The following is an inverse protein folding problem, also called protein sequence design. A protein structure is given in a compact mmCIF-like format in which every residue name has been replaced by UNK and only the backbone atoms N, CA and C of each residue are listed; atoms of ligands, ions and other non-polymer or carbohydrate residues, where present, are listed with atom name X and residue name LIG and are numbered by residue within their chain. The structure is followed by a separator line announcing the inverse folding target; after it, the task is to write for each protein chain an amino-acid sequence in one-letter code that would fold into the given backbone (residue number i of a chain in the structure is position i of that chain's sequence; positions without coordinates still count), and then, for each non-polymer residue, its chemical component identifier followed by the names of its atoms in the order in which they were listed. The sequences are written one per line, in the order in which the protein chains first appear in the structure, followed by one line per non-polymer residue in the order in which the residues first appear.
data_IF_423681178463
#
_entry.id   IF_423681178463
#
_cell.length_a   1.000
_cell.length_b   1.000
_cell.length_c   1.000
_cell.angle_alpha   90.00
_cell.angle_beta   90.00
_cell.angle_gamma   90.00
#
_symmetry.space_group_name_H-M   'P 1'
#
loop_
_entity.id
_entity.type
_entity.pdbx_description
1 polymer ?
#
# COMPACT_ATOMS: atom_id res chain seq x y z
N UNK A 1 -6.34 -12.85 -20.74
CA UNK A 1 -5.88 -11.96 -20.01
C UNK A 1 -5.63 -12.23 -18.84
N UNK A 2 -4.11 -12.15 -18.15
CA UNK A 2 -4.51 -12.36 -16.31
C UNK A 2 -4.01 -10.89 -16.13
N UNK A 3 -5.53 -10.66 -15.06
CA UNK A 3 -5.24 -9.69 -14.17
C UNK A 3 -4.85 -10.06 -13.07
N UNK A 4 -4.38 -8.69 -12.36
CA UNK A 4 -3.96 -9.21 -11.00
C UNK A 4 -5.13 -8.98 -9.96
N UNK A 5 -4.55 -9.94 -8.91
CA UNK A 5 -5.79 -10.13 -8.17
C UNK A 5 -6.47 -9.62 -7.16
N UNK A 6 -5.55 -7.60 -7.08
CA UNK A 6 -6.33 -6.56 -6.91
C UNK A 6 -7.76 -6.10 -7.63
N UNK A 7 -7.91 -7.01 -8.89
CA UNK A 7 -9.00 -6.65 -9.99
C UNK A 7 -9.83 -7.79 -10.44
N UNK A 8 -11.22 -7.70 -10.43
CA UNK A 8 -12.13 -8.77 -10.39
C UNK A 8 -13.14 -8.30 -12.14
N UNK A 9 -12.84 -9.12 -12.78
CA UNK A 9 -13.56 -9.17 -14.09
C UNK A 9 -15.21 -8.82 -13.85
N UNK A 10 -15.77 -8.28 -14.50
CA UNK A 10 -17.54 -7.94 -14.70
C UNK A 10 -18.03 -7.28 -15.78
N UNK A 11 -19.18 -8.03 -15.95
CA UNK A 11 -19.99 -7.56 -17.01
C UNK A 11 -19.47 -6.40 -18.39
N UNK A 12 -19.39 -5.31 -17.19
CA UNK A 12 -19.37 -3.87 -17.76
C UNK A 12 -17.22 -3.75 -17.60
N UNK A 13 -16.20 -4.47 -17.65
CA UNK A 13 -14.87 -4.09 -17.46
C UNK A 13 -14.20 -4.68 -16.05
N UNK A 14 -13.66 -3.75 -15.32
CA UNK A 14 -12.83 -4.30 -14.34
C UNK A 14 -13.43 -3.39 -13.06
N UNK A 15 -13.26 -4.27 -12.25
CA UNK A 15 -13.83 -3.78 -10.72
C UNK A 15 -12.43 -3.73 -9.53
N UNK A 16 -11.68 -3.13 -9.69
CA UNK A 16 -10.73 -2.51 -8.47
C UNK A 16 -10.99 -2.49 -7.26
N UNK A 17 -10.24 -3.55 -6.78
CA UNK A 17 -10.19 -4.02 -4.86
C UNK A 17 -9.33 -3.20 -4.21
N UNK A 18 -8.91 -2.40 -3.78
CA UNK A 18 -8.72 -1.58 -2.57
C UNK A 18 -7.52 -2.28 -1.99
N UNK A 19 -8.22 -2.91 -0.92
CA UNK A 19 -8.31 -3.90 0.17
C UNK A 19 -7.16 -4.79 -0.18
N UNK A 20 -7.58 -5.60 -1.09
CA UNK A 20 -6.82 -6.63 -1.83
C UNK A 20 -4.98 -6.05 -2.25
N UNK A 21 -5.16 -4.88 -3.03
CA UNK A 21 -4.01 -4.12 -2.90
C UNK A 21 -3.11 -4.19 -1.57
N UNK A 22 -3.95 -3.00 -1.07
CA UNK A 22 -3.48 -3.03 0.56
C UNK A 22 -2.53 -3.90 1.28
N UNK A 23 -3.52 -5.17 1.34
CA UNK A 23 -3.09 -6.61 1.77
C UNK A 23 -1.64 -6.86 1.27
N UNK A 24 -1.72 -6.62 -0.26
CA UNK A 24 -0.48 -7.04 -0.99
C UNK A 24 0.85 -6.36 -0.86
N UNK A 25 0.59 -4.64 -0.68
CA UNK A 25 1.53 -4.27 -0.51
C UNK A 25 2.01 -4.16 1.05
N UNK A 26 1.20 -4.56 2.07
CA UNK A 26 2.13 -4.48 3.33
C UNK A 26 2.95 -5.77 3.36
N UNK A 27 1.84 -7.66 2.74
CA UNK A 27 3.21 -8.43 2.75
C UNK A 27 4.44 -8.24 1.54
N UNK A 28 4.25 -7.11 0.49
CA UNK A 28 5.59 -7.49 -0.34
C UNK A 28 5.94 -6.02 -0.15
N UNK A 29 6.15 -5.30 0.41
CA UNK A 29 6.71 -3.63 0.46
C UNK A 29 7.33 -3.91 2.14
N UNK A 30 8.66 -3.67 2.10
CA UNK A 30 9.27 -3.33 3.46
C UNK A 30 9.19 -1.52 4.00
N UNK A 31 7.49 -1.62 4.52
CA UNK A 31 6.88 -0.73 4.85
C UNK A 31 6.57 -0.80 6.50
N UNK A 32 6.59 0.71 6.95
CA UNK A 32 6.01 0.67 8.07
C UNK A 32 5.57 2.48 8.22
N UNK A 33 4.07 2.44 8.94
CA UNK A 33 3.90 3.99 9.20
C UNK A 33 3.90 4.41 10.76
N UNK A 34 4.62 5.30 11.18
CA UNK A 34 4.46 5.90 12.57
C UNK A 34 4.93 7.19 12.16
N UNK A 35 4.71 7.83 13.66
CA UNK A 35 4.65 9.37 13.83
C UNK A 35 4.15 10.36 12.52
N UNK A 36 3.60 9.97 12.08
CA UNK A 36 2.71 10.61 10.80
C UNK A 36 3.53 10.51 9.41
N UNK A 37 4.51 9.39 9.41
CA UNK A 37 5.01 9.45 7.80
C UNK A 37 5.30 7.93 7.83
N UNK A 38 5.43 7.46 6.54
CA UNK A 38 6.19 6.18 5.93
C UNK A 38 7.48 5.84 6.12
N UNK A 39 7.85 4.50 6.30
CA UNK A 39 9.27 4.30 6.38
C UNK A 39 9.58 3.77 5.50
N UNK A 40 10.43 3.11 4.29
CA UNK A 40 10.47 2.44 3.31
C UNK A 40 11.90 2.17 3.68
N UNK A 41 12.46 0.27 3.76
CA UNK A 41 13.83 -0.16 3.75
C UNK A 41 14.29 -0.01 2.29
N UNK A 42 15.14 0.61 2.37
CA UNK A 42 16.33 1.14 1.47
C UNK A 42 17.86 0.73 1.57
N UNK A 43 18.59 0.29 0.66
CA UNK A 43 19.72 0.04 1.21
C UNK A 43 20.51 -0.38 2.18
N UNK A 44 19.69 -0.86 3.52
CA UNK A 44 20.25 -1.44 4.31
C UNK A 44 19.38 -0.94 5.53
N UNK A 45 18.59 0.36 5.38
CA UNK A 45 18.11 0.91 6.25
C UNK A 45 16.83 2.07 5.78
N UNK A 46 16.04 1.92 7.03
CA UNK A 46 15.11 2.82 6.41
C UNK A 46 14.44 4.05 6.59
N UNK A 47 14.12 4.68 5.70
CA UNK A 47 13.74 6.25 4.99
C UNK A 47 12.64 6.87 5.11
N UNK A 48 12.35 8.03 5.64
CA UNK A 48 11.49 8.48 5.97
C UNK A 48 10.96 8.84 3.67
N UNK A 49 9.65 8.28 3.65
CA UNK A 49 8.95 8.07 2.44
C UNK A 49 7.50 9.10 2.57
N UNK A 50 7.68 10.25 1.74
CA UNK A 50 6.44 11.31 1.61
C UNK A 50 5.17 10.53 0.98
N UNK A 51 3.98 10.23 2.08
CA UNK A 51 2.65 9.95 1.53
C UNK A 51 2.49 10.02 -0.11
N UNK A 52 3.13 11.02 -1.10
CA UNK A 52 3.18 11.17 -2.70
C UNK A 52 4.21 10.21 -3.34
N UNK A 53 5.18 9.50 -2.67
CA UNK A 53 5.43 8.22 -3.01
C UNK A 53 5.12 7.33 -2.54
N UNK A 54 4.06 6.92 -1.69
CA UNK A 54 3.70 5.92 -0.60
C UNK A 54 1.82 6.10 -2.17
N UNK A 55 1.70 7.08 -2.57
CA UNK A 55 0.86 6.66 -3.20
C UNK A 55 1.07 6.40 -4.76
N UNK A 56 2.07 7.04 -5.16
CA UNK A 56 3.05 6.34 -6.48
C UNK A 56 3.15 4.77 -6.51
N UNK A 57 3.49 4.38 -5.45
CA UNK A 57 3.73 2.78 -5.35
C UNK A 57 2.69 2.39 -5.01
N UNK A 58 1.81 2.24 -5.45
CA UNK A 58 0.32 2.29 -5.25
C UNK A 58 -0.16 2.28 -6.95
N UNK A 59 0.03 3.35 -7.33
CA UNK A 59 -0.50 3.28 -8.76
C UNK A 59 0.43 2.68 -9.85
N UNK A 60 1.77 2.52 -9.50
CA UNK A 60 2.88 1.79 -10.57
C UNK A 60 2.25 -0.22 -10.23
N UNK A 61 1.17 -0.72 -9.04
CA UNK A 61 0.59 -2.04 -8.96
C UNK A 61 -0.99 -1.44 -10.14
N UNK A 62 -1.79 -1.02 -9.84
CA UNK A 62 -2.30 -0.47 -11.05
C UNK A 62 -2.50 -0.18 -12.38
N UNK A 63 -3.83 -1.11 -13.04
CA UNK A 63 -3.49 -0.65 -14.59
C UNK A 63 -3.93 0.82 -15.17
N UNK A 64 -2.92 0.95 -15.69
CA UNK A 64 -2.68 2.53 -15.76
C UNK A 64 -4.35 3.08 -16.57
N UNK A 65 -5.03 2.35 -18.03
CA UNK A 65 -5.85 2.93 -18.27
C UNK A 65 -7.55 2.47 -17.09
N UNK A 66 -7.52 2.17 -15.88
CA UNK A 66 -8.48 2.28 -14.49
C UNK A 66 -8.17 2.84 -13.68
N UNK A 67 -7.07 3.46 -13.66
CA UNK A 67 -6.49 4.43 -12.75
C UNK A 67 -7.44 5.83 -11.96
N UNK A 68 -8.28 5.83 -10.71
CA UNK A 68 -8.55 6.67 -10.88
C UNK A 68 -7.99 7.43 -9.16
N UNK A 69 -7.99 8.23 -9.30
CA UNK A 69 -7.36 9.57 -7.82
C UNK A 69 -7.78 8.69 -6.65
N UNK A 70 -9.54 8.79 -6.49
CA UNK A 70 -9.74 8.40 -5.78
C UNK A 70 -9.27 7.03 -4.97
N UNK A 71 -9.08 5.94 -5.89
CA UNK A 71 -8.81 4.99 -5.66
C UNK A 71 -7.31 4.65 -5.27
N UNK A 72 -6.16 5.11 -5.68
CA UNK A 72 -4.84 5.42 -5.10
C UNK A 72 -4.74 6.14 -3.89
N UNK A 73 -5.82 7.07 -3.14
CA UNK A 73 -6.01 7.67 -1.83
C UNK A 73 -6.60 6.42 -1.24
N UNK A 74 -7.45 5.59 -1.64
CA UNK A 74 -8.40 4.47 -0.76
C UNK A 74 -7.09 3.36 -0.71
N UNK A 75 -6.66 3.08 -1.31
CA UNK A 75 -5.93 1.89 -1.51
C UNK A 75 -4.28 1.90 -0.75
N UNK A 76 -4.14 2.97 -0.52
CA UNK A 76 -3.07 4.02 0.15
C UNK A 76 -3.18 3.99 1.57
N UNK A 77 -4.73 4.75 2.27
CA UNK A 77 -5.13 4.75 3.26
C UNK A 77 -5.13 3.02 4.34
N UNK A 78 -5.69 2.39 2.94
CA UNK A 78 -5.99 1.07 3.55
C UNK A 78 -4.74 0.52 4.27
N UNK A 79 -4.03 0.75 3.15
CA UNK A 79 -2.58 0.01 3.35
C UNK A 79 -1.56 0.63 4.71
N UNK A 80 -1.61 2.04 4.63
CA UNK A 80 -1.24 2.73 6.17
C UNK A 80 -2.21 2.25 7.51
N UNK A 81 -3.51 1.62 7.50
CA UNK A 81 -3.84 0.65 8.45
C UNK A 81 -3.45 -0.19 8.52
N UNK A 82 -2.51 -0.52 7.38
CA UNK A 82 -2.05 -2.47 7.69
C UNK A 82 -0.74 -2.63 8.30
N UNK A 83 0.21 -1.23 8.15
CA UNK A 83 1.60 -0.99 8.07
C UNK A 83 2.00 0.17 9.33
N UNK A 84 0.80 0.48 9.76
CA UNK A 84 1.04 1.49 11.03
C UNK A 84 1.33 0.68 12.16
N UNK A 85 2.55 0.95 12.36
CA UNK A 85 2.81 0.48 14.23
C UNK A 85 2.50 1.31 14.92
N UNK A 86 2.12 0.56 16.42
CA UNK A 86 1.79 1.29 17.43
C UNK A 86 3.18 1.84 18.42
N UNK A 87 3.06 2.67 18.59
CA UNK A 87 4.21 3.72 19.34
C UNK A 87 4.53 2.74 21.08
N UNK A 88 3.22 2.43 21.39
CA UNK A 88 3.55 1.03 22.49
C UNK A 88 3.43 -0.22 22.57
N UNK A 89 4.70 -0.47 22.18
CA UNK A 89 5.03 -1.43 23.45
C UNK A 89 6.36 -2.25 22.78
N UNK A 90 7.35 -1.40 23.86
CA UNK A 90 8.35 -2.60 23.65
C UNK A 90 8.34 -3.62 23.80
N UNK A 91 8.42 -4.86 23.03
CA UNK A 91 8.64 -6.26 23.52
C UNK A 91 10.26 -6.16 23.73
N UNK A 92 10.31 -5.96 24.89
CA UNK A 92 11.59 -6.79 25.52
C UNK A 92 11.35 -7.97 25.57
N UNK A 93 11.59 -8.23 24.68
CA UNK A 93 12.54 -9.90 25.01
C UNK A 93 13.50 -10.32 25.73
N UNK A 94 13.67 -10.62 26.89
CA UNK A 94 15.08 -11.13 27.63
C UNK A 94 15.15 -12.48 27.10
#
# INVERSE_FOLDING_TARGET
MVFPFWYEPTDRGVKFLPGVLAEHLSITEKVFYAAEQYYLYQNGVYREMPELEAQKMVREKMISREVRMNQITNAERQWRLLVQKDIRTPKLSF
#
